data_IF_887340131361
#
_entry.id   IF_887340131361
#
_cell.length_a   1.000
_cell.length_b   1.000
_cell.length_c   1.000
_cell.angle_alpha   90.00
_cell.angle_beta   90.00
_cell.angle_gamma   90.00
#
_symmetry.space_group_name_H-M   'P 1'
#
loop_
_entity.id
_entity.type
_entity.pdbx_description
1 polymer ?
#
# COMPACT_ATOMS: atom_id res chain seq x y z
N UNK A 1 31.94 4.45 3.57
CA UNK A 1 31.20 3.47 2.74
C UNK A 1 30.07 4.09 2.05
N UNK A 2 30.05 4.35 0.28
CA UNK A 2 29.38 5.38 -0.13
C UNK A 2 28.63 4.05 -1.07
N UNK A 3 27.13 4.38 -0.63
CA UNK A 3 26.18 2.59 -0.63
C UNK A 3 25.62 3.82 -2.33
N UNK A 4 25.46 3.00 -3.33
CA UNK A 4 25.02 3.38 -4.48
C UNK A 4 23.38 3.84 -4.46
N UNK A 5 22.55 5.50 -4.73
CA UNK A 5 21.93 5.54 -4.66
C UNK A 5 20.20 4.74 -4.95
N UNK A 6 20.56 3.97 -5.70
CA UNK A 6 19.67 2.62 -6.01
C UNK A 6 19.52 1.56 -5.43
N UNK A 7 20.40 1.26 -4.21
CA UNK A 7 20.81 0.30 -3.52
C UNK A 7 20.12 1.00 -2.05
N UNK A 8 19.99 1.89 -1.88
CA UNK A 8 19.77 2.90 -0.90
C UNK A 8 17.78 3.13 -1.02
N UNK A 9 17.45 3.21 -2.06
CA UNK A 9 16.21 3.57 -2.58
C UNK A 9 15.37 1.71 -2.29
N UNK A 10 16.16 1.09 -2.69
CA UNK A 10 15.47 -0.25 -2.96
C UNK A 10 15.42 -0.83 -1.48
N UNK A 11 16.57 -0.66 -0.75
CA UNK A 11 16.84 -1.04 0.98
C UNK A 11 15.23 -0.44 1.57
N UNK A 12 15.25 1.07 0.89
CA UNK A 12 13.93 1.67 2.08
C UNK A 12 12.93 1.29 1.65
N UNK A 13 12.68 1.11 0.42
CA UNK A 13 11.23 0.21 -0.02
C UNK A 13 10.80 -0.51 0.27
N UNK A 14 11.84 -2.23 0.63
CA UNK A 14 12.06 -3.11 1.19
C UNK A 14 11.68 -3.37 2.77
N UNK A 15 12.23 -2.00 3.28
CA UNK A 15 11.86 -1.69 4.44
C UNK A 15 10.81 -1.37 5.33
N UNK A 16 10.01 -0.42 4.34
CA UNK A 16 8.35 -0.41 4.24
C UNK A 16 7.67 -1.38 4.05
N UNK A 17 7.96 -1.94 3.14
CA UNK A 17 7.08 -3.19 2.48
C UNK A 17 7.07 -4.22 4.11
N UNK A 18 8.15 -4.99 4.56
CA UNK A 18 8.30 -5.61 5.88
C UNK A 18 7.89 -5.13 6.78
N UNK A 19 8.14 -3.90 7.32
CA UNK A 19 7.26 -2.96 8.36
C UNK A 19 5.80 -3.06 8.60
N UNK A 20 5.11 -2.58 7.05
CA UNK A 20 3.87 -2.96 6.88
C UNK A 20 3.34 -4.22 6.67
N UNK A 21 4.19 -5.39 6.18
CA UNK A 21 3.32 -6.89 6.43
C UNK A 21 3.80 -7.30 7.79
N UNK A 22 4.40 -7.03 9.23
CA UNK A 22 4.81 -7.21 9.94
C UNK A 22 3.71 -7.32 10.76
N UNK A 23 3.00 -5.72 10.36
CA UNK A 23 2.30 -4.70 10.75
C UNK A 23 0.55 -5.91 10.53
N UNK A 24 0.35 -5.47 9.16
CA UNK A 24 -0.92 -6.64 9.26
C UNK A 24 -0.96 -8.24 9.49
N UNK A 25 0.37 -8.99 10.25
CA UNK A 25 0.11 -10.26 10.53
C UNK A 25 -0.89 -10.70 11.33
N UNK A 26 -1.18 -9.88 12.42
CA UNK A 26 -2.29 -10.25 13.29
C UNK A 26 -4.05 -9.98 12.96
N UNK A 27 -3.98 -9.22 11.51
CA UNK A 27 -5.28 -8.87 10.94
C UNK A 27 -6.14 -10.40 10.04
N UNK A 28 -7.15 -10.15 10.21
CA UNK A 28 -8.34 -11.28 9.33
C UNK A 28 -8.92 -10.70 8.61
N UNK A 29 -8.95 -11.66 7.51
CA UNK A 29 -9.66 -11.31 6.23
C UNK A 29 -8.64 -10.41 5.21
N UNK A 30 -9.13 -10.01 4.14
CA UNK A 30 -8.89 -9.08 3.47
C UNK A 30 -8.23 -7.91 3.55
N UNK A 31 -7.10 -7.19 2.88
CA UNK A 31 -6.40 -6.02 2.91
C UNK A 31 -7.25 -5.00 2.31
N UNK A 32 -7.74 -4.20 2.44
CA UNK A 32 -7.93 -2.99 1.82
C UNK A 32 -6.98 -1.98 1.72
N UNK A 33 -5.82 -1.67 0.70
CA UNK A 33 -5.14 -0.83 -0.01
C UNK A 33 -5.71 0.04 -0.31
N UNK A 34 -4.91 1.58 0.15
CA UNK A 34 -5.66 2.94 -0.09
C UNK A 34 -4.45 3.45 0.11
N UNK A 35 -4.64 4.98 -0.77
CA UNK A 35 -3.41 6.30 -0.70
C UNK A 35 -2.49 6.38 -1.34
N UNK A 36 -1.84 6.85 -1.92
CA UNK A 36 -0.71 7.67 -2.46
C UNK A 36 0.43 6.49 -3.02
N UNK A 37 0.53 6.24 -1.23
CA UNK A 37 1.85 5.13 -1.32
C UNK A 37 1.31 3.90 -2.19
N UNK A 38 0.15 3.76 -2.25
CA UNK A 38 -0.02 2.17 -3.09
C UNK A 38 -0.32 2.55 -4.24
N UNK A 39 0.49 3.25 -5.20
CA UNK A 39 0.84 3.85 -6.12
C UNK A 39 1.92 3.30 -6.53
N UNK A 40 3.04 2.94 -5.22
CA UNK A 40 4.45 2.28 -5.66
C UNK A 40 4.12 0.79 -5.73
N UNK A 41 4.52 0.48 -7.32
CA UNK A 41 4.77 -0.94 -7.57
C UNK A 41 5.65 -2.09 -6.70
N UNK A 42 6.67 -1.63 -5.84
CA UNK A 42 7.29 -2.80 -5.29
C UNK A 42 6.53 -3.21 -4.02
N UNK A 43 6.02 -1.95 -3.39
CA UNK A 43 5.58 -2.15 -2.46
C UNK A 43 4.07 -2.92 -2.18
N UNK A 44 3.28 -2.78 -3.25
CA UNK A 44 2.23 -2.91 -3.34
C UNK A 44 2.63 -4.78 -3.77
N UNK A 45 3.67 -5.04 -4.45
CA UNK A 45 3.69 -6.06 -5.25
C UNK A 45 4.04 -7.20 -4.08
N UNK A 46 4.79 -6.53 -2.65
CA UNK A 46 5.18 -7.21 -1.94
C UNK A 46 4.34 -7.66 -0.58
N UNK A 47 3.01 -6.54 -0.30
CA UNK A 47 1.55 -6.75 -0.11
C UNK A 47 0.65 -8.09 -0.80
N UNK A 48 0.78 -7.75 -2.24
CA UNK A 48 -0.02 -8.44 -2.62
C UNK A 48 0.35 -10.09 -2.79
N UNK A 49 1.85 -10.33 -2.48
CA UNK A 49 2.38 -11.75 -2.32
C UNK A 49 2.21 -12.35 -0.73
N UNK A 50 2.03 -11.63 0.15
CA UNK A 50 1.98 -11.92 1.16
C UNK A 50 0.42 -12.19 1.99
N UNK A 51 -0.61 -11.35 1.13
CA UNK A 51 -2.29 -10.72 2.25
C UNK A 51 -3.40 -11.43 0.35
N UNK A 52 -4.14 -11.20 0.51
CA UNK A 52 -5.43 -11.23 -0.07
C UNK A 52 -5.74 -9.69 -0.49
N UNK A 53 -5.21 -8.86 -1.23
CA UNK A 53 -5.48 -7.66 -1.19
C UNK A 53 -6.48 -7.24 -2.20
N UNK A 54 -7.19 -6.20 -1.70
CA UNK A 54 -7.87 -5.06 -2.66
C UNK A 54 -7.23 -3.80 -2.86
N UNK A 55 -7.20 -3.19 -4.20
CA UNK A 55 -6.64 -1.65 -4.27
C UNK A 55 -7.37 -0.92 -5.43
N UNK A 56 -7.79 0.09 -5.36
CA UNK A 56 -7.39 0.90 -7.08
C UNK A 56 -7.00 0.54 -7.67
N UNK A 57 -6.57 0.86 -9.44
CA UNK A 57 -5.61 1.04 -10.12
C UNK A 57 -5.00 2.78 -9.61
N UNK A 58 -3.57 2.35 -10.09
CA UNK A 58 -2.37 2.89 -9.86
C UNK A 58 -3.13 4.60 -9.80
N UNK A 59 -3.76 4.74 -11.27
CA UNK A 59 -4.07 6.30 -11.53
C UNK A 59 -5.67 6.61 -9.85
N UNK A 60 -6.11 5.74 -9.65
CA UNK A 60 -6.98 6.03 -8.63
C UNK A 60 -6.76 5.79 -7.20
N UNK A 61 -5.50 5.86 -6.96
CA UNK A 61 -5.07 5.32 -5.61
C UNK A 61 -4.77 6.21 -4.84
N UNK A 62 -4.69 7.45 -5.16
CA UNK A 62 -4.14 8.93 -4.70
C UNK A 62 -5.45 9.66 -4.33
N UNK A 63 -4.78 11.03 -3.43
CA UNK A 63 -6.58 11.71 -2.78
C UNK A 63 -7.48 11.81 -4.76
N UNK A 64 -8.35 11.77 -4.00
CA UNK A 64 -9.99 11.92 -4.79
C UNK A 64 -11.02 12.03 -4.01
N UNK A 65 -12.04 12.22 -4.16
CA UNK A 65 -13.08 12.29 -3.39
C UNK A 65 -14.15 11.02 -3.11
N UNK A 66 -14.11 10.23 -4.32
CA UNK A 66 -15.06 8.51 -4.13
C UNK A 66 -14.89 8.10 -2.86
N UNK A 67 -14.24 7.98 -2.15
CA UNK A 67 -14.19 7.52 -0.63
C UNK A 67 -15.35 8.32 0.43
N UNK A 68 -15.20 9.67 -0.22
CA UNK A 68 -16.24 10.77 0.86
C UNK A 68 -17.26 10.78 0.01
N UNK A 69 -17.65 10.52 -0.93
CA UNK A 69 -19.02 10.76 -1.82
C UNK A 69 -19.68 9.50 -1.51
N UNK A 70 -19.26 7.97 -1.64
CA UNK A 70 -19.60 6.86 -0.89
C UNK A 70 -20.14 7.07 0.66
N UNK A 71 -19.04 7.24 1.21
CA UNK A 71 -19.76 7.62 2.63
C UNK A 71 -20.64 8.14 3.17
N UNK A 72 -20.80 9.47 2.40
CA UNK A 72 -22.47 9.86 2.07
C UNK A 72 -22.85 9.32 2.12
N UNK A 73 -23.28 8.78 1.27
CA UNK A 73 -24.71 8.33 0.61
C UNK A 73 -24.44 7.33 0.70
N UNK A 74 -23.67 6.12 1.97
CA UNK A 74 -23.83 4.60 3.02
C UNK A 74 -24.25 5.62 3.95
N UNK A 75 -24.29 6.59 4.38
CA UNK A 75 -24.67 6.66 5.84
C UNK A 75 -23.78 6.74 7.09
N UNK A 76 -22.54 5.84 6.45
CA UNK A 76 -21.86 4.75 7.30
C UNK A 76 -21.43 5.79 8.42
#
# INVERSE_FOLDING_TARGET
MEFPPEDCALWLFESIANALISLAAGVSGPLILAGGVISNRLIKARLDAAFETYSADSEFAADNAIGVALYGAMQL
#
